data_IF_267571114800
#
_entry.id   IF_267571114800
#
_cell.length_a   1.000
_cell.length_b   1.000
_cell.length_c   1.000
_cell.angle_alpha   90.00
_cell.angle_beta   90.00
_cell.angle_gamma   90.00
#
_symmetry.space_group_name_H-M   'P 1'
#
loop_
_entity.id
_entity.type
_entity.pdbx_description
1 polymer ?
#
# COMPACT_ATOMS: atom_id res chain seq x y z
N UNK A 1 -26.22 10.79 14.40
CA UNK A 1 -25.40 10.05 14.43
C UNK A 1 -24.05 10.18 13.89
N UNK A 2 -23.19 10.31 15.15
CA UNK A 2 -21.93 10.92 14.56
C UNK A 2 -20.54 9.75 13.95
N UNK A 3 -19.83 10.13 13.32
CA UNK A 3 -18.82 9.45 13.09
C UNK A 3 -17.70 9.73 13.05
N UNK A 4 -16.66 8.66 13.86
CA UNK A 4 -15.18 9.43 14.44
C UNK A 4 -13.85 8.49 13.81
N UNK A 5 -13.11 9.09 14.04
CA UNK A 5 -11.77 7.99 13.48
C UNK A 5 -11.18 7.83 14.92
N UNK A 6 -10.97 6.59 14.82
CA UNK A 6 -10.39 5.66 16.39
C UNK A 6 -8.95 6.16 15.68
N UNK A 7 -7.91 6.93 17.23
CA UNK A 7 -6.64 7.17 16.61
C UNK A 7 -5.79 5.83 16.54
N UNK A 8 -6.70 4.65 17.13
CA UNK A 8 -5.91 3.33 16.81
C UNK A 8 -6.30 3.05 15.33
N UNK A 9 -5.07 2.25 15.07
CA UNK A 9 -5.22 1.47 13.74
C UNK A 9 -4.55 0.15 14.16
N UNK A 10 -4.92 -0.84 12.97
CA UNK A 10 -4.23 -2.19 12.84
C UNK A 10 -2.60 -2.12 13.10
N UNK A 11 -2.00 -3.23 13.46
CA UNK A 11 -0.71 -3.62 13.37
C UNK A 11 -0.34 -3.25 11.87
N UNK A 12 -1.27 -4.01 10.51
CA UNK A 12 -0.84 -3.51 9.19
C UNK A 12 -0.89 -2.35 9.07
N UNK A 13 -1.33 -1.45 9.49
CA UNK A 13 -1.68 -0.24 9.07
C UNK A 13 0.06 0.41 9.28
N UNK A 14 0.18 0.39 10.37
CA UNK A 14 1.22 0.61 11.58
C UNK A 14 2.50 0.46 11.00
N UNK A 15 2.74 -0.58 10.29
CA UNK A 15 3.93 -1.09 9.39
C UNK A 15 3.72 -0.30 7.95
N UNK A 16 2.52 0.03 7.67
CA UNK A 16 2.98 0.67 6.61
C UNK A 16 3.12 2.37 6.32
N UNK A 17 2.91 2.67 7.20
CA UNK A 17 3.16 4.04 8.02
C UNK A 17 4.08 4.17 8.68
N UNK A 18 5.24 3.12 8.97
CA UNK A 18 6.31 3.46 10.09
C UNK A 18 7.50 3.88 9.29
N UNK A 19 7.76 3.65 7.41
CA UNK A 19 8.52 4.25 6.90
C UNK A 19 9.06 5.52 6.86
N UNK A 20 7.32 6.13 6.68
CA UNK A 20 7.16 7.28 6.85
C UNK A 20 6.81 8.00 8.03
N UNK A 21 7.41 7.87 9.31
CA UNK A 21 7.36 8.69 10.56
C UNK A 21 8.34 9.46 11.00
N UNK A 22 9.59 9.26 10.55
CA UNK A 22 10.34 9.94 10.36
C UNK A 22 10.48 11.35 9.76
N UNK A 23 10.50 11.07 8.16
CA UNK A 23 9.95 12.37 7.20
C UNK A 23 8.72 13.45 8.20
N UNK A 24 7.39 12.97 8.42
CA UNK A 24 6.68 12.68 8.66
C UNK A 24 6.81 14.13 10.10
N UNK A 25 7.25 13.59 11.00
CA UNK A 25 7.80 14.62 12.05
C UNK A 25 8.97 15.47 11.58
N UNK A 26 9.47 15.48 10.67
CA UNK A 26 11.00 16.51 10.35
C UNK A 26 9.89 17.59 9.37
N UNK A 27 8.94 17.25 8.85
CA UNK A 27 8.17 18.23 8.17
C UNK A 27 7.36 18.56 9.39
N UNK A 28 6.65 18.07 10.00
CA UNK A 28 5.78 18.84 11.03
C UNK A 28 6.89 20.05 12.11
N UNK A 29 8.27 19.78 12.26
CA UNK A 29 8.98 20.24 13.71
C UNK A 29 9.51 21.54 12.16
N UNK A 30 9.21 21.51 10.76
CA UNK A 30 9.50 23.00 10.63
C UNK A 30 8.21 23.54 9.93
N UNK A 31 7.25 23.31 10.29
CA UNK A 31 5.86 23.88 9.84
C UNK A 31 5.62 23.71 8.57
N UNK A 32 6.23 22.29 7.92
CA UNK A 32 5.75 21.82 6.72
C UNK A 32 4.27 20.94 6.49
N UNK A 33 3.77 21.37 5.94
CA UNK A 33 2.37 19.97 6.05
C UNK A 33 3.10 19.29 4.84
N UNK A 34 3.20 18.03 5.49
CA UNK A 34 3.58 16.90 4.19
C UNK A 34 1.93 16.34 4.45
N UNK A 35 1.45 15.49 3.03
CA UNK A 35 0.42 14.93 2.91
C UNK A 35 0.97 13.52 2.54
N UNK A 36 0.37 12.65 3.26
CA UNK A 36 0.38 11.02 2.46
C UNK A 36 -0.53 10.66 1.83
N UNK A 37 -0.58 9.97 0.64
CA UNK A 37 -1.84 9.41 0.56
C UNK A 37 -2.02 7.90 0.78
N UNK A 38 -3.17 7.56 0.89
CA UNK A 38 -3.30 6.43 1.49
C UNK A 38 -4.64 5.68 0.97
N UNK A 39 -4.35 4.48 0.38
CA UNK A 39 -5.69 3.70 -0.26
C UNK A 39 -5.71 2.52 1.01
N UNK A 40 -6.69 2.78 1.93
CA UNK A 40 -6.70 1.66 2.89
C UNK A 40 -8.76 1.41 2.92
N UNK A 41 -8.93 0.42 4.30
CA UNK A 41 -9.91 0.17 4.51
C UNK A 41 -10.48 0.43 5.81
N UNK A 42 -11.59 0.97 6.32
CA UNK A 42 -12.27 1.11 7.24
C UNK A 42 -13.24 0.43 7.62
N UNK A 43 -13.22 -0.42 8.95
CA UNK A 43 -14.26 -0.93 9.81
C UNK A 43 -14.96 -0.41 11.01
N UNK A 44 -16.39 -0.38 11.52
CA UNK A 44 -16.59 -0.52 12.40
C UNK A 44 -15.82 -1.00 13.81
N UNK A 45 -15.42 0.26 14.55
CA UNK A 45 -14.82 0.11 15.97
C UNK A 45 -15.77 -0.49 16.98
N UNK A 46 -16.28 0.78 17.75
CA UNK A 46 -16.48 1.29 19.02
C UNK A 46 -18.11 1.89 18.48
N UNK A 47 -19.17 1.60 18.98
CA UNK A 47 -20.22 2.14 18.81
C UNK A 47 -20.74 2.40 20.23
N UNK A 48 -20.99 3.64 20.36
CA UNK A 48 -21.60 4.65 21.41
C UNK A 48 -23.34 4.56 21.30
N UNK A 49 -23.82 4.29 22.33
CA UNK A 49 -24.89 4.63 22.39
C UNK A 49 -25.73 5.44 23.79
N UNK A 50 -26.17 6.36 23.45
CA UNK A 50 -26.68 7.16 24.73
C UNK A 50 -28.06 6.45 25.40
N UNK A 51 -28.02 6.13 26.70
CA UNK A 51 -28.86 5.68 27.96
C UNK A 51 -29.96 6.62 27.73
N UNK A 52 -31.41 6.67 27.39
CA UNK A 52 -32.43 7.29 28.10
C UNK A 52 -32.29 8.54 28.51
N UNK A 53 -32.29 9.54 28.15
CA UNK A 53 -32.30 10.89 29.20
C UNK A 53 -30.62 11.59 29.09
N UNK A 54 -29.85 10.77 28.58
CA UNK A 54 -28.29 11.47 27.87
C UNK A 54 -28.73 11.98 27.35
N UNK A 55 -28.10 13.71 27.57
CA UNK A 55 -27.81 14.41 26.48
C UNK A 55 -26.03 14.19 25.88
N UNK A 56 -26.20 12.91 24.93
CA UNK A 56 -25.13 12.69 23.96
C UNK A 56 -25.75 12.21 22.80
N UNK A 57 -24.93 12.29 21.53
CA UNK A 57 -25.13 11.85 20.53
C UNK A 57 -24.61 10.23 20.18
N UNK A 58 -25.58 9.73 19.17
CA UNK A 58 -25.13 8.41 18.72
C UNK A 58 -23.94 8.31 18.08
N UNK A 59 -22.76 7.52 18.15
CA UNK A 59 -21.25 7.70 17.77
C UNK A 59 -21.06 5.84 17.42
N UNK A 60 -20.91 6.22 16.11
CA UNK A 60 -19.29 5.37 15.35
C UNK A 60 -18.03 5.56 15.64
N UNK A 61 -17.37 5.08 15.88
CA UNK A 61 -15.75 5.18 15.82
C UNK A 61 -15.62 4.36 14.37
N UNK A 62 -14.51 4.69 13.26
CA UNK A 62 -14.27 3.79 12.26
C UNK A 62 -12.68 3.66 12.91
N UNK A 63 -12.16 2.41 12.44
CA UNK A 63 -10.59 2.09 12.24
C UNK A 63 -10.53 1.68 11.21
N UNK A 64 -9.14 2.65 10.96
CA UNK A 64 -8.11 2.00 9.14
C UNK A 64 -7.79 0.46 9.82
N UNK A 65 -8.36 -0.74 9.15
CA UNK A 65 -8.27 -1.79 9.28
C UNK A 65 -6.78 -2.50 8.27
N UNK A 66 -6.69 -1.73 7.25
CA UNK A 66 -5.68 -1.87 5.92
C UNK A 66 -5.55 -0.99 5.22
N UNK A 67 -4.24 -0.93 4.69
CA UNK A 67 -4.24 0.50 3.96
C UNK A 67 -2.75 0.77 3.82
N UNK A 68 -2.49 0.76 2.66
CA UNK A 68 -1.25 0.95 2.17
C UNK A 68 -0.57 2.62 1.71
N UNK A 69 -0.03 3.19 1.71
CA UNK A 69 1.30 4.37 0.97
C UNK A 69 1.20 4.51 0.15
N UNK A 70 1.09 4.99 -1.07
CA UNK A 70 0.89 5.43 -2.50
C UNK A 70 2.20 6.00 -2.59
N UNK A 71 3.00 5.04 -3.65
CA UNK A 71 4.43 5.61 -4.08
C UNK A 71 4.59 7.11 -4.78
N UNK A 72 5.40 7.54 -4.86
CA UNK A 72 5.65 9.08 -5.42
C UNK A 72 4.93 9.22 -7.26
N UNK A 73 5.79 8.00 -7.18
CA UNK A 73 5.17 7.76 -8.64
C UNK A 73 3.84 7.30 -9.13
N UNK A 74 3.35 7.13 -8.23
CA UNK A 74 1.36 6.71 -8.19
C UNK A 74 0.85 7.65 -7.76
N UNK A 75 1.29 8.49 -7.11
CA UNK A 75 0.07 10.06 -6.49
C UNK A 75 -0.72 10.44 -7.29
N UNK A 76 -0.62 10.27 -8.54
CA UNK A 76 -1.17 11.19 -9.56
C UNK A 76 -2.07 9.86 -10.37
N UNK A 77 -2.07 8.82 -10.37
CA UNK A 77 -2.85 7.92 -10.74
C UNK A 77 -3.81 7.27 -9.98
N UNK A 78 -3.53 7.51 -8.48
CA UNK A 78 -4.30 7.42 -7.14
C UNK A 78 -5.35 8.51 -7.41
N UNK A 79 -4.63 10.01 -7.24
CA UNK A 79 -5.71 10.90 -7.28
C UNK A 79 -6.79 11.10 -8.74
N UNK A 80 -6.51 10.64 -9.74
CA UNK A 80 -7.08 9.76 -10.78
C UNK A 80 -8.26 9.20 -10.58
N UNK A 81 -7.96 8.29 -10.29
CA UNK A 81 -9.03 6.80 -10.05
C UNK A 81 -9.55 7.77 -8.56
N UNK A 82 -9.34 8.10 -7.51
CA UNK A 82 -10.10 8.66 -6.57
C UNK A 82 -11.40 9.99 -7.31
N UNK A 83 -10.41 10.81 -8.11
CA UNK A 83 -11.39 11.62 -9.01
C UNK A 83 -12.55 10.96 -10.03
N UNK A 84 -11.84 10.13 -10.66
CA UNK A 84 -13.00 8.84 -11.39
C UNK A 84 -14.09 9.00 -10.46
N UNK A 85 -13.24 7.87 -9.28
CA UNK A 85 -14.80 7.31 -8.60
C UNK A 85 -15.36 8.29 -7.86
N UNK A 86 -15.55 9.83 -7.64
CA UNK A 86 -15.72 11.05 -6.82
C UNK A 86 -16.91 11.31 -8.13
N UNK A 87 -16.39 11.38 -9.34
CA UNK A 87 -17.22 11.54 -10.22
C UNK A 87 -18.56 10.79 -10.90
N UNK A 88 -18.37 9.57 -10.51
CA UNK A 88 -18.91 8.36 -11.14
C UNK A 88 -20.04 7.92 -9.47
N UNK A 89 -19.40 8.84 -8.60
CA UNK A 89 -20.27 8.68 -7.65
C UNK A 89 -21.92 8.88 -7.56
N UNK A 90 -23.11 8.26 -7.03
CA UNK A 90 -24.42 8.72 -6.97
C UNK A 90 -24.34 9.86 -5.62
N UNK A 91 -25.73 10.00 -6.05
CA UNK A 91 -25.86 11.07 -5.02
C UNK A 91 -25.80 10.84 -3.87
N UNK A 92 -26.16 9.43 -3.23
CA UNK A 92 -25.38 8.11 -2.04
C UNK A 92 -23.63 8.23 -2.07
N UNK A 93 -23.36 8.50 -2.75
CA UNK A 93 -22.15 7.89 -2.75
C UNK A 93 -21.53 6.79 -3.86
N UNK A 94 -20.40 6.02 -3.35
CA UNK A 94 -19.88 5.03 -4.56
C UNK A 94 -20.80 3.34 -3.61
N UNK A 95 -21.54 3.05 -2.94
CA UNK A 95 -22.28 2.32 -2.16
C UNK A 95 -23.65 3.10 -1.54
N UNK A 96 -24.29 1.72 -1.78
CA UNK A 96 -25.93 1.87 -1.62
C UNK A 96 -26.24 1.80 0.22
N UNK A 97 -27.58 1.71 0.61
CA UNK A 97 -27.74 1.69 1.85
C UNK A 97 -27.32 0.56 2.73
N UNK A 98 -27.15 -0.64 1.71
CA UNK A 98 -26.84 -2.17 1.89
C UNK A 98 -25.25 -2.15 2.10
N UNK A 99 -24.79 -1.00 1.26
CA UNK A 99 -22.71 -1.24 1.26
C UNK A 99 -22.43 -1.61 0.25
N UNK A 100 -23.43 -1.88 -0.96
CA UNK A 100 -22.89 -2.51 -1.96
C UNK A 100 -22.71 -1.67 -2.93
N UNK A 101 -21.62 -2.01 -4.07
CA UNK A 101 -20.87 -0.82 -5.03
C UNK A 101 -22.19 -0.27 -6.05
N UNK A 102 -22.33 0.84 -6.36
CA UNK A 102 -23.27 1.49 -7.08
C UNK A 102 -22.60 2.03 -8.01
N UNK A 103 -21.43 1.35 -9.11
CA UNK A 103 -21.04 1.42 -10.00
C UNK A 103 -21.04 0.26 -10.95
N UNK A 104 -21.16 0.89 -12.45
CA UNK A 104 -20.91 -0.32 -13.07
C UNK A 104 -20.18 -0.92 -13.25
N UNK A 105 -19.92 -2.58 -13.15
CA UNK A 105 -18.67 -3.46 -12.85
C UNK A 105 -17.68 -3.08 -13.73
N UNK A 106 -18.12 -2.29 -14.81
CA UNK A 106 -17.49 -2.14 -16.08
C UNK A 106 -16.31 -1.27 -15.56
N UNK A 107 -16.89 0.14 -15.28
CA UNK A 107 -15.76 1.06 -14.86
C UNK A 107 -14.92 0.27 -13.30
N UNK A 108 -15.27 -0.18 -12.91
CA UNK A 108 -14.32 -1.02 -11.17
C UNK A 108 -13.52 -2.28 -12.43
N UNK A 109 -13.85 -2.74 -13.04
CA UNK A 109 -12.95 -3.55 -13.86
C UNK A 109 -12.03 -3.04 -15.06
N UNK A 110 -12.22 -1.81 -15.30
CA UNK A 110 -11.17 -1.09 -16.22
C UNK A 110 -10.03 -0.04 -15.22
N UNK A 111 -10.75 0.05 -13.96
CA UNK A 111 -10.00 0.33 -12.92
C UNK A 111 -8.81 -0.63 -12.10
N UNK A 112 -9.60 -1.21 -12.19
CA UNK A 112 -8.73 -2.90 -11.68
C UNK A 112 -7.65 -3.21 -12.79
N UNK A 113 -7.89 -3.01 -14.18
CA UNK A 113 -7.42 -3.39 -15.51
C UNK A 113 -5.95 -2.66 -15.72
N UNK A 114 -6.35 -1.13 -15.07
CA UNK A 114 -5.16 -0.26 -15.18
C UNK A 114 -4.24 -0.68 -14.31
N UNK A 115 -4.78 -0.92 -12.99
CA UNK A 115 -3.32 -1.59 -12.04
C UNK A 115 -2.38 -2.40 -12.90
N UNK A 116 -3.47 -3.79 -13.34
CA UNK A 116 -2.85 -4.97 -13.51
C UNK A 116 -1.53 -4.40 -14.04
N UNK A 117 -2.42 -3.69 -15.08
CA UNK A 117 -1.19 -3.11 -16.08
C UNK A 117 -0.37 -2.40 -15.80
N UNK A 118 -0.52 -1.59 -14.92
CA UNK A 118 0.65 -0.79 -14.14
C UNK A 118 1.72 -1.84 -13.43
N UNK A 119 1.39 -3.24 -12.60
CA UNK A 119 2.42 -4.23 -12.24
C UNK A 119 2.65 -4.83 -13.52
N UNK A 120 2.50 -5.06 -14.30
CA UNK A 120 3.35 -6.15 -16.00
C UNK A 120 4.28 -4.91 -16.17
N UNK A 121 3.85 -3.44 -16.46
CA UNK A 121 4.93 -2.46 -17.08
C UNK A 121 5.99 -2.68 -15.95
N UNK A 122 5.99 -2.47 -14.46
CA UNK A 122 7.29 -2.62 -13.62
C UNK A 122 7.71 -3.59 -13.80
N UNK A 123 6.93 -5.28 -13.65
CA UNK A 123 7.53 -6.05 -14.11
C UNK A 123 8.71 -6.24 -15.45
N UNK A 124 8.21 -6.25 -16.61
CA UNK A 124 8.71 -5.86 -17.41
C UNK A 124 9.67 -5.12 -17.43
N UNK A 125 9.91 -3.81 -17.33
CA UNK A 125 10.74 -3.07 -16.87
C UNK A 125 11.99 -3.50 -16.26
N UNK A 126 11.93 -4.41 -14.99
CA UNK A 126 12.92 -4.60 -14.16
C UNK A 126 13.49 -6.14 -15.03
N UNK A 127 12.28 -6.78 -15.43
CA UNK A 127 13.18 -7.82 -15.83
C UNK A 127 14.06 -7.27 -17.43
N UNK A 128 13.94 -6.19 -17.79
CA UNK A 128 14.33 -5.42 -19.36
C UNK A 128 15.88 -5.24 -18.66
N UNK A 129 16.16 -4.57 -17.02
CA UNK A 129 17.58 -3.83 -16.54
C UNK A 129 18.48 -5.01 -16.80
N UNK A 130 17.60 -6.70 -15.83
CA UNK A 130 18.13 -7.58 -15.54
C UNK A 130 18.74 -8.24 -16.23
N UNK A 131 17.73 -8.21 -17.40
CA UNK A 131 18.26 -9.09 -19.11
C UNK A 131 19.38 -7.97 -19.64
N UNK A 132 19.58 -6.98 -19.39
CA UNK A 132 20.54 -5.80 -19.88
C UNK A 132 22.55 -6.21 -18.89
N UNK A 133 21.97 -6.24 -17.70
CA UNK A 133 23.31 -6.52 -16.69
C UNK A 133 23.38 -8.10 -16.88
N UNK A 134 22.82 -8.96 -17.06
CA UNK A 134 23.00 -10.49 -17.48
C UNK A 134 24.21 -10.79 -18.73
N UNK A 135 23.84 -9.50 -19.75
CA UNK A 135 24.62 -9.67 -20.81
C UNK A 135 25.71 -9.23 -20.84
N UNK A 136 25.54 -8.54 -20.33
CA UNK A 136 27.04 -6.94 -19.97
C UNK A 136 28.29 -8.36 -19.12
N UNK A 137 27.64 -9.33 -18.13
CA UNK A 137 28.23 -9.90 -17.10
C UNK A 137 28.99 -11.34 -18.03
N UNK A 138 28.14 -11.57 -19.27
CA UNK A 138 28.73 -12.82 -20.35
C UNK A 138 29.85 -12.21 -21.59
N UNK A 139 29.62 -10.50 -21.07
CA UNK A 139 30.93 -10.08 -22.31
C UNK A 139 32.12 -9.79 -21.61
N UNK A 140 31.87 -9.62 -20.07
CA UNK A 140 33.19 -9.55 -19.67
C UNK A 140 33.99 -10.45 -18.83
N UNK A 141 35.24 -10.47 -19.57
CA UNK A 141 36.36 -11.87 -18.91
C UNK A 141 36.24 -11.71 -17.25
N UNK A 142 35.33 -12.12 -16.34
CA UNK A 142 35.14 -12.77 -15.27
C UNK A 142 35.87 -13.84 -14.69
N UNK A 143 36.46 -13.40 -13.38
CA UNK A 143 37.23 -14.68 -12.66
C UNK A 143 35.57 -15.49 -12.20
N UNK A 144 36.11 -17.14 -11.99
CA UNK A 144 34.88 -17.44 -11.58
C UNK A 144 34.38 -16.89 -10.61
N UNK A 145 34.92 -16.32 -9.08
CA UNK A 145 34.81 -15.80 -8.34
C UNK A 145 33.80 -14.26 -8.54
N UNK A 146 33.97 -13.71 -9.35
CA UNK A 146 33.35 -12.66 -9.80
C UNK A 146 31.77 -13.06 -10.69
N UNK A 147 32.03 -14.41 -11.24
CA UNK A 147 30.69 -14.78 -12.17
C UNK A 147 30.07 -15.34 -10.83
N UNK A 148 29.97 -15.77 -10.02
CA UNK A 148 29.29 -16.23 -8.62
C UNK A 148 28.69 -15.05 -7.69
N UNK A 149 29.71 -13.93 -7.73
CA UNK A 149 29.09 -12.57 -7.38
C UNK A 149 27.74 -11.93 -8.08
N UNK A 150 28.17 -12.07 -9.52
CA UNK A 150 27.26 -11.52 -10.17
C UNK A 150 25.97 -12.23 -10.40
N UNK A 151 26.32 -13.37 -10.61
CA UNK A 151 24.79 -14.97 -10.31
C UNK A 151 24.04 -14.25 -9.04
N UNK A 152 24.83 -14.02 -7.58
CA UNK A 152 24.33 -14.03 -6.87
C UNK A 152 23.33 -12.45 -6.42
N UNK A 153 24.16 -11.54 -7.22
CA UNK A 153 23.80 -9.87 -7.19
C UNK A 153 22.53 -10.18 -8.42
N UNK A 154 22.45 -10.93 -9.29
CA UNK A 154 21.34 -10.97 -10.19
C UNK A 154 20.02 -11.69 -9.46
N UNK A 155 20.54 -12.80 -8.68
CA UNK A 155 19.37 -13.69 -8.00
C UNK A 155 18.56 -12.80 -6.62
N UNK A 156 19.35 -11.83 -6.18
CA UNK A 156 19.00 -11.44 -5.04
C UNK A 156 18.03 -9.99 -5.88
N UNK A 157 18.30 -9.91 -7.19
CA UNK A 157 17.46 -8.53 -7.59
C UNK A 157 16.43 -8.97 -8.39
N UNK A 158 16.52 -10.14 -8.83
CA UNK A 158 15.48 -10.65 -9.43
C UNK A 158 14.27 -11.02 -8.51
N UNK A 159 14.74 -11.48 -7.10
CA UNK A 159 14.01 -12.31 -5.86
C UNK A 159 13.21 -11.27 -5.32
N UNK A 160 13.87 -9.80 -5.62
CA UNK A 160 13.10 -8.35 -4.99
C UNK A 160 12.24 -7.79 -5.79
N UNK A 161 12.25 -8.30 -7.40
CA UNK A 161 11.45 -7.91 -8.16
C UNK A 161 9.82 -8.76 -8.48
N UNK A 162 10.20 -9.79 -7.97
CA UNK A 162 9.60 -11.09 -7.40
C UNK A 162 8.41 -11.47 -5.92
N UNK A 163 9.06 -11.20 -5.19
CA UNK A 163 9.19 -10.88 -3.62
C UNK A 163 8.10 -9.69 -3.16
N UNK A 164 8.11 -8.58 -4.23
CA UNK A 164 6.86 -7.58 -4.73
C UNK A 164 5.60 -8.13 -4.82
N UNK A 165 5.34 -9.11 -3.92
CA UNK A 165 3.77 -9.53 -3.72
C UNK A 165 3.22 -9.63 -2.39
N UNK A 166 2.13 -9.23 -1.72
CA UNK A 166 2.13 -8.66 -0.49
C UNK A 166 2.15 -9.43 0.56
N UNK A 167 2.44 -10.83 0.73
CA UNK A 167 1.62 -11.97 1.69
C UNK A 167 3.15 -12.93 1.72
N UNK A 168 3.80 -13.05 2.43
CA UNK A 168 4.64 -14.25 3.88
C UNK A 168 5.70 -14.16 3.71
N UNK A 169 6.04 -13.24 5.05
CA UNK A 169 6.99 -13.93 5.89
C UNK A 169 6.72 -13.84 7.03
N UNK A 170 5.60 -15.07 7.32
CA UNK A 170 6.05 -16.11 8.88
C UNK A 170 6.82 -16.33 9.27
N UNK A 171 7.61 -16.25 10.40
CA UNK A 171 8.15 -17.01 10.91
C UNK A 171 9.26 -17.98 10.86
N UNK A 172 10.76 -17.96 10.82
CA UNK A 172 11.63 -18.90 10.80
C UNK A 172 12.90 -18.77 11.92
N UNK A 173 12.42 -18.94 13.18
CA UNK A 173 14.00 -18.81 14.28
C UNK A 173 15.21 -19.66 13.86
N UNK A 174 16.60 -19.09 14.42
CA UNK A 174 17.37 -20.33 15.02
C UNK A 174 18.72 -18.91 15.57
N UNK A 175 18.65 -18.78 16.65
CA UNK A 175 19.41 -19.53 17.89
C UNK A 175 20.67 -19.17 17.79
N UNK A 176 21.26 -18.66 18.54
CA UNK A 176 22.95 -19.33 19.23
C UNK A 176 23.79 -18.29 18.58
N UNK A 177 24.90 -17.80 19.85
CA UNK A 177 25.91 -17.70 19.44
C UNK A 177 26.87 -16.48 20.27
N UNK A 178 27.31 -17.21 21.33
CA UNK A 178 27.76 -16.24 22.33
C UNK A 178 29.31 -16.13 22.01
N UNK A 179 29.88 -14.64 22.64
CA UNK A 179 31.08 -14.23 22.99
C UNK A 179 31.24 -13.23 23.66
#
# INVERSE_FOLDING_TARGET
>A
MKLKFDPNYSVSVGDALAPYAQPLMAAARTGKRMRLMIVGELAPGERTEPAPGQDKEPALKLVLVSGEVAAPDQEDTVRQVQRALYLERTAQGTLDEEGQVVLPKQVLDAAGDHVALVALAKLRAGVDVWAKEARKAVHNQLSAQEMWLEMQRQADGLSKLLDEDPETDDGGEAEGGQD
#
